data_IF_665709468658
#
_entry.id   IF_665709468658
#
_cell.length_a   1.000
_cell.length_b   1.000
_cell.length_c   1.000
_cell.angle_alpha   90.00
_cell.angle_beta   90.00
_cell.angle_gamma   90.00
#
_symmetry.space_group_name_H-M   'P 1'
#
loop_
_entity.id
_entity.type
_entity.pdbx_description
1 polymer ?
#
# COMPACT_ATOMS: atom_id res chain seq x y z
N UNK A 1 -5.55 8.06 -0.20
CA UNK A 1 -4.99 9.63 -0.96
C UNK A 1 -6.20 10.26 -0.69
N UNK A 2 -7.35 10.35 -0.84
CA UNK A 2 -8.41 11.57 -0.49
C UNK A 2 -8.32 12.08 0.72
N UNK A 3 -8.22 11.56 1.29
CA UNK A 3 -7.53 12.44 3.07
C UNK A 3 -6.59 13.35 2.89
N UNK A 4 -5.31 12.52 2.17
CA UNK A 4 -4.18 13.53 1.97
C UNK A 4 -4.38 14.87 1.33
N UNK A 5 -5.28 14.52 -0.05
CA UNK A 5 -5.75 15.61 -0.73
C UNK A 5 -6.37 16.44 -0.29
N UNK A 6 -7.54 16.10 0.10
CA UNK A 6 -8.13 17.11 1.23
C UNK A 6 -7.16 17.80 2.22
N UNK A 7 -6.62 17.05 3.13
CA UNK A 7 -5.77 17.92 3.97
C UNK A 7 -4.67 18.78 3.34
N UNK A 8 -3.87 18.54 2.16
CA UNK A 8 -3.15 19.52 1.98
C UNK A 8 -3.90 20.58 1.08
N UNK A 9 -5.05 20.38 0.27
CA UNK A 9 -5.98 21.52 -0.21
C UNK A 9 -6.22 22.48 0.94
N UNK A 10 -6.99 22.31 2.02
CA UNK A 10 -7.22 22.61 3.53
C UNK A 10 -6.08 23.78 4.03
N UNK A 11 -5.12 23.02 4.29
CA UNK A 11 -3.54 23.79 4.93
C UNK A 11 -2.93 24.88 4.11
N UNK A 12 -3.11 24.16 2.82
CA UNK A 12 -2.28 25.22 1.93
C UNK A 12 -3.55 26.83 1.51
N UNK A 13 -4.79 26.35 1.76
CA UNK A 13 -6.46 27.73 1.46
C UNK A 13 -5.86 28.10 2.58
N UNK A 14 -5.23 27.57 4.23
CA UNK A 14 -5.40 28.54 5.25
C UNK A 14 -3.94 28.90 5.64
N UNK A 15 -3.29 28.57 4.82
CA UNK A 15 -1.38 29.75 4.72
C UNK A 15 -1.98 30.55 3.97
N UNK A 16 -3.18 31.00 3.30
CA UNK A 16 -3.39 32.04 1.50
C UNK A 16 -2.40 31.39 0.56
N UNK A 17 -2.52 30.57 0.34
CA UNK A 17 -1.62 29.73 -0.79
C UNK A 17 -2.75 28.94 -1.60
N UNK A 18 -2.64 29.60 -2.91
CA UNK A 18 -3.67 28.95 -4.19
C UNK A 18 -3.25 27.29 -4.43
N UNK A 19 -4.29 26.53 -3.98
CA UNK A 19 -3.87 25.08 -4.23
C UNK A 19 -4.72 24.81 -5.71
N UNK A 20 -3.70 23.82 -6.42
CA UNK A 20 -4.21 23.38 -7.91
C UNK A 20 -3.72 21.56 -7.92
N UNK A 21 -5.01 20.83 -8.16
CA UNK A 21 -4.90 19.76 -8.15
C UNK A 21 -4.01 19.12 -9.43
N UNK A 22 -3.39 18.45 -9.59
CA UNK A 22 -3.21 17.30 -11.38
C UNK A 22 -3.58 16.45 -11.16
N UNK A 23 -4.60 16.12 -12.47
CA UNK A 23 -5.57 14.92 -12.54
C UNK A 23 -4.21 14.51 -13.54
N UNK A 24 -4.60 13.12 -12.88
CA UNK A 24 -4.04 11.57 -13.56
C UNK A 24 -2.14 11.90 -13.40
N UNK A 25 -2.06 12.11 -12.23
CA UNK A 25 -0.39 12.67 -12.08
C UNK A 25 0.58 13.11 -13.19
N UNK A 26 1.33 12.01 -12.81
CA UNK A 26 2.67 12.44 -13.64
C UNK A 26 2.35 13.17 -15.41
N UNK A 27 1.26 11.88 -15.55
CA UNK A 27 0.50 12.02 -16.95
C UNK A 27 -0.19 13.54 -17.23
N UNK A 28 -0.89 13.61 -16.13
CA UNK A 28 -1.60 15.09 -16.08
C UNK A 28 -0.62 16.45 -15.98
N UNK A 29 0.65 15.77 -15.61
CA UNK A 29 1.35 16.73 -15.41
C UNK A 29 1.99 17.43 -16.28
N UNK A 30 2.43 16.43 -17.49
CA UNK A 30 2.88 16.48 -18.74
C UNK A 30 1.88 17.01 -19.81
N UNK A 31 0.38 16.83 -19.80
CA UNK A 31 -0.38 17.43 -20.46
C UNK A 31 -0.71 18.72 -19.90
N UNK A 32 -0.21 19.50 -18.61
CA UNK A 32 -0.72 20.50 -17.77
C UNK A 32 -2.62 20.56 -17.70
N UNK A 33 -2.79 18.78 -17.06
CA UNK A 33 -4.13 19.08 -16.56
C UNK A 33 -4.48 19.18 -14.89
N UNK A 34 -4.17 21.02 -15.08
CA UNK A 34 -4.22 21.46 -13.41
C UNK A 34 -5.73 21.93 -13.40
N UNK A 35 -6.18 21.71 -12.24
CA UNK A 35 -7.76 22.47 -11.62
C UNK A 35 -7.30 22.78 -10.44
N UNK A 36 -7.74 24.44 -10.00
CA UNK A 36 -7.77 25.11 -9.07
C UNK A 36 -8.48 24.46 -7.75
N UNK A 37 -7.86 23.85 -7.19
CA UNK A 37 -8.73 23.40 -5.78
C UNK A 37 -9.15 24.50 -4.45
N UNK A 38 -10.57 24.88 -4.26
CA UNK A 38 -11.17 25.35 -3.41
C UNK A 38 -11.25 23.84 -2.01
N UNK A 39 -11.96 24.96 -1.25
CA UNK A 39 -11.99 24.10 0.10
C UNK A 39 -13.50 22.98 -0.02
N UNK A 40 -14.33 23.58 -0.69
CA UNK A 40 -15.32 22.66 -1.32
C UNK A 40 -15.53 21.69 -1.94
N UNK A 41 -14.51 21.57 -2.96
CA UNK A 41 -14.00 20.86 -4.14
C UNK A 41 -13.67 19.54 -3.20
N UNK A 42 -12.72 19.76 -2.36
CA UNK A 42 -12.42 18.59 -1.58
C UNK A 42 -13.53 18.22 -0.03
N UNK A 43 -14.91 19.25 0.41
CA UNK A 43 -15.68 18.39 0.93
C UNK A 43 -16.28 16.56 0.38
N UNK A 44 -16.59 16.04 1.74
CA UNK A 44 -17.04 14.65 1.19
C UNK A 44 -16.23 13.70 1.00
N UNK A 45 -14.84 13.43 0.69
CA UNK A 45 -13.73 13.08 0.38
C UNK A 45 -13.37 12.29 1.22
N UNK A 46 -13.27 12.46 2.40
CA UNK A 46 -12.36 11.26 3.43
C UNK A 46 -13.07 9.60 3.70
N UNK A 47 -13.58 9.84 3.48
CA UNK A 47 -14.63 8.46 2.86
C UNK A 47 -14.84 7.68 1.59
N UNK A 48 -14.08 8.50 0.68
CA UNK A 48 -14.06 7.74 -0.64
C UNK A 48 -12.55 7.03 -0.58
N UNK A 49 -12.99 6.04 -1.01
CA UNK A 49 -11.86 4.82 -1.81
C UNK A 49 -11.10 5.89 -2.85
N UNK A 50 -9.82 5.07 -3.41
CA UNK A 50 -9.11 5.69 -4.77
C UNK A 50 -8.67 7.25 -4.66
N UNK A 51 -8.47 7.79 -5.56
CA UNK A 51 -7.99 8.89 -5.60
C UNK A 51 -9.01 9.97 -6.55
N UNK A 52 -9.37 11.20 -6.36
CA UNK A 52 -10.59 12.22 -6.73
C UNK A 52 -9.59 12.54 -7.90
N UNK A 53 -9.06 12.92 -7.61
CA UNK A 53 -7.57 13.37 -8.71
C UNK A 53 -7.15 12.39 -10.23
N UNK A 54 -7.73 11.19 -9.66
CA UNK A 54 -7.17 9.85 -10.77
C UNK A 54 -5.68 9.62 -10.34
N UNK A 55 -4.85 8.35 -11.22
CA UNK A 55 -3.87 8.09 -11.71
C UNK A 55 -3.71 7.62 -12.63
N UNK A 56 -2.39 7.62 -13.41
CA UNK A 56 -2.05 6.73 -14.45
C UNK A 56 -0.78 6.55 -14.61
N UNK A 57 -0.51 5.36 -15.36
CA UNK A 57 0.88 5.30 -15.51
C UNK A 57 1.62 6.13 -16.73
N UNK A 58 2.59 6.55 -16.02
CA UNK A 58 3.23 7.79 -17.26
C UNK A 58 4.61 6.85 -17.87
N UNK A 59 5.07 6.55 -19.02
CA UNK A 59 5.91 5.96 -19.10
C UNK A 59 6.95 7.08 -19.82
N UNK A 60 6.09 8.48 -20.43
CA UNK A 60 6.97 9.37 -20.99
C UNK A 60 7.39 10.44 -19.61
N UNK A 61 7.18 10.48 -18.56
CA UNK A 61 7.63 10.97 -17.59
C UNK A 61 9.03 10.84 -17.01
N UNK A 62 9.56 9.04 -17.53
CA UNK A 62 10.63 8.95 -17.22
C UNK A 62 12.16 8.68 -18.15
N UNK A 63 11.75 9.82 -19.29
CA UNK A 63 12.94 10.32 -19.78
C UNK A 63 13.08 11.60 -19.84
N UNK A 64 13.83 12.39 -19.89
CA UNK A 64 14.44 13.67 -19.52
C UNK A 64 13.24 14.35 -20.38
N UNK A 65 12.88 14.40 -21.12
CA UNK A 65 11.88 15.21 -22.59
C UNK A 65 10.80 15.24 -21.58
N UNK A 66 9.93 14.00 -20.86
CA UNK A 66 9.01 14.12 -20.51
C UNK A 66 8.95 14.83 -18.67
N UNK A 67 10.37 14.79 -17.94
CA UNK A 67 10.63 15.18 -16.93
C UNK A 67 10.35 16.96 -17.51
N UNK A 68 11.55 17.29 -18.36
CA UNK A 68 11.95 19.02 -18.66
C UNK A 68 10.33 19.35 -19.22
N UNK A 69 9.44 18.47 -19.68
CA UNK A 69 8.26 19.13 -20.72
C UNK A 69 7.22 19.52 -18.74
N UNK A 70 7.63 18.27 -18.08
CA UNK A 70 6.66 18.58 -16.63
C UNK A 70 6.69 19.56 -15.83
N UNK A 71 8.83 20.40 -16.00
CA UNK A 71 8.86 21.13 -14.69
C UNK A 71 8.65 22.57 -15.95
N UNK A 72 8.51 22.48 -17.03
CA UNK A 72 8.11 23.90 -18.06
C UNK A 72 6.67 24.14 -17.62
N UNK A 73 6.04 22.66 -17.64
CA UNK A 73 4.29 23.42 -17.37
C UNK A 73 4.24 23.70 -16.05
N UNK A 74 4.97 23.45 -15.12
CA UNK A 74 4.79 23.78 -13.47
C UNK A 74 5.14 25.10 -14.03
N UNK A 75 6.33 25.68 -14.05
CA UNK A 75 6.84 27.19 -14.08
C UNK A 75 5.91 28.15 -15.35
N UNK A 76 5.21 27.65 -16.15
CA UNK A 76 3.96 28.35 -17.10
C UNK A 76 3.14 28.71 -16.12
N UNK A 77 2.42 27.74 -15.74
CA UNK A 77 1.28 27.88 -14.66
C UNK A 77 1.82 28.54 -13.00
N UNK A 78 2.69 29.00 -13.02
CA UNK A 78 3.31 29.71 -11.91
C UNK A 78 3.15 29.01 -10.90
N UNK A 79 3.15 27.56 -10.65
CA UNK A 79 3.18 26.62 -9.85
C UNK A 79 4.86 26.49 -8.98
N UNK A 80 4.42 26.98 -7.77
CA UNK A 80 5.89 27.11 -7.01
C UNK A 80 6.82 25.91 -6.21
N UNK A 81 5.52 24.83 -5.68
CA UNK A 81 6.02 23.62 -5.12
C UNK A 81 4.86 22.55 -5.39
N UNK A 82 5.51 21.51 -5.31
CA UNK A 82 4.53 19.91 -5.88
C UNK A 82 4.48 19.38 -4.22
N UNK A 83 3.00 18.74 -3.96
CA UNK A 83 3.18 17.83 -3.03
C UNK A 83 3.15 16.38 -3.71
N UNK A 84 3.44 15.68 -3.92
CA UNK A 84 3.51 13.91 -4.41
C UNK A 84 3.02 13.20 -3.49
N UNK A 85 1.75 12.76 -4.02
CA UNK A 85 1.21 11.61 -2.67
C UNK A 85 1.31 10.52 -3.11
N UNK A 86 2.15 9.58 -2.94
CA UNK A 86 2.11 7.71 -3.62
C UNK A 86 3.09 7.22 -3.07
N UNK A 87 3.20 5.97 -3.81
CA UNK A 87 4.38 5.12 -3.14
C UNK A 87 5.37 5.14 -4.15
N UNK A 88 6.57 4.27 -4.35
CA UNK A 88 7.91 3.99 -4.90
C UNK A 88 8.20 4.67 -6.31
N UNK A 89 7.14 4.71 -6.91
CA UNK A 89 6.88 5.16 -8.23
C UNK A 89 6.93 6.39 -8.06
N UNK A 90 5.88 6.47 -7.91
CA UNK A 90 5.69 8.25 -7.45
C UNK A 90 6.62 9.48 -6.36
N UNK A 91 7.33 8.72 -5.47
CA UNK A 91 8.25 9.25 -4.80
C UNK A 91 10.02 9.11 -5.71
N UNK A 92 9.99 8.34 -6.64
CA UNK A 92 11.32 8.43 -7.92
C UNK A 92 10.98 9.81 -8.28
N UNK A 93 9.77 9.79 -9.14
CA UNK A 93 9.01 10.89 -10.03
C UNK A 93 9.39 12.07 -9.13
N UNK A 94 8.81 12.41 -8.06
CA UNK A 94 9.44 13.74 -7.14
C UNK A 94 10.77 13.47 -6.84
N UNK A 95 11.62 12.86 -6.47
CA UNK A 95 13.00 12.77 -6.44
C UNK A 95 13.40 14.04 -7.92
N UNK A 96 13.55 13.02 -9.14
CA UNK A 96 13.65 13.36 -10.18
C UNK A 96 13.16 14.91 -10.12
N UNK A 97 12.22 15.51 -10.02
CA UNK A 97 11.88 16.84 -10.49
C UNK A 97 12.60 17.30 -8.83
N UNK A 98 12.54 17.25 -7.60
CA UNK A 98 13.42 17.83 -6.73
C UNK A 98 14.91 17.86 -7.17
N UNK A 99 15.58 16.86 -7.58
CA UNK A 99 17.04 17.29 -8.01
C UNK A 99 17.24 17.60 -9.35
N UNK A 100 16.04 18.24 -9.96
CA UNK A 100 16.52 19.21 -11.20
C UNK A 100 16.27 20.79 -10.28
N UNK A 101 16.03 20.86 -9.15
CA UNK A 101 15.80 22.49 -8.46
C UNK A 101 14.48 22.62 -8.27
N UNK A 102 13.21 21.85 -8.75
CA UNK A 102 11.94 22.27 -8.00
C UNK A 102 11.55 21.88 -7.05
N UNK A 103 10.75 22.29 -5.78
CA UNK A 103 10.22 22.10 -4.71
C UNK A 103 9.74 21.49 -4.65
N UNK A 104 9.66 19.87 -3.91
CA UNK A 104 8.50 18.78 -4.12
C UNK A 104 8.39 18.29 -2.62
N UNK A 105 7.60 17.75 -2.39
CA UNK A 105 7.59 17.23 -1.01
C UNK A 105 6.63 16.42 -1.44
N UNK A 106 7.21 14.85 -0.84
CA UNK A 106 6.47 13.46 -0.99
C UNK A 106 5.29 13.36 0.53
N UNK A 107 4.12 12.59 0.18
CA UNK A 107 3.63 11.83 0.81
C UNK A 107 3.70 10.89 1.08
N UNK A 108 3.75 9.55 2.04
CA UNK A 108 3.89 8.33 1.73
C UNK A 108 2.59 7.71 1.54
N UNK A 109 1.87 6.92 0.78
CA UNK A 109 0.68 6.72 0.71
C UNK A 109 1.07 5.25 -0.69
N UNK A 110 0.82 3.89 0.16
CA UNK A 110 0.86 2.84 -0.89
C UNK A 110 0.19 1.90 -0.17
N UNK A 111 -0.39 0.90 -0.73
CA UNK A 111 -0.90 -0.26 0.34
C UNK A 111 0.26 -1.49 0.45
N UNK A 112 1.25 -1.56 -0.32
CA UNK A 112 1.69 -2.10 -0.01
C UNK A 112 2.77 -2.73 0.74
N UNK A 113 2.92 -1.05 1.54
CA UNK A 113 3.83 -0.84 2.86
C UNK A 113 5.29 -0.98 2.75
N UNK A 114 5.83 -0.73 1.32
CA UNK A 114 6.91 -1.31 0.99
C UNK A 114 7.96 0.70 0.74
N UNK A 115 7.49 1.27 1.24
CA UNK A 115 8.01 2.81 1.11
C UNK A 115 9.25 2.90 2.47
N UNK A 116 10.30 3.20 2.08
CA UNK A 116 11.44 3.24 3.16
C UNK A 116 10.98 4.75 3.30
N UNK A 117 11.45 5.29 4.77
CA UNK A 117 10.87 6.83 5.37
C UNK A 117 9.78 6.69 6.30
N UNK A 118 9.09 5.48 5.93
CA UNK A 118 7.52 5.66 6.53
C UNK A 118 7.26 4.27 7.32
N UNK A 119 6.76 4.39 8.25
CA UNK A 119 6.70 2.57 8.79
C UNK A 119 5.49 2.57 9.38
N UNK A 120 4.91 2.89 8.35
CA UNK A 120 2.99 3.02 7.79
C UNK A 120 2.82 4.07 6.61
N UNK A 121 2.20 3.23 5.65
CA UNK A 121 1.71 4.14 4.76
C UNK A 121 0.21 4.58 4.56
N UNK A 122 -0.15 5.59 3.68
CA UNK A 122 -1.51 5.45 3.84
C UNK A 122 -1.99 4.64 2.95
N UNK A 123 -3.51 3.88 3.19
CA UNK A 123 -3.92 2.79 2.58
C UNK A 123 -3.71 1.41 3.13
N UNK A 124 -2.72 1.45 3.58
CA UNK A 124 -2.38 -0.18 4.45
C UNK A 124 -3.34 -0.53 5.42
N UNK A 125 -3.61 0.00 6.10
CA UNK A 125 -4.59 -0.02 7.10
C UNK A 125 -6.02 -0.70 6.62
N UNK A 126 -6.69 0.34 5.54
CA UNK A 126 -7.75 -0.49 4.62
C UNK A 126 -7.86 -1.57 4.61
N UNK A 127 -6.50 -1.12 3.96
CA UNK A 127 -6.10 -2.67 2.23
C UNK A 127 -6.11 -4.09 3.56
N UNK A 128 -5.87 -3.94 4.89
CA UNK A 128 -5.77 -4.92 6.03
C UNK A 128 -7.06 -5.23 6.72
N UNK A 129 -8.32 -4.38 6.70
CA UNK A 129 -8.93 -4.50 7.26
C UNK A 129 -10.08 -4.97 6.06
N UNK A 130 -9.88 -4.93 5.09
CA UNK A 130 -10.59 -5.90 3.95
C UNK A 130 -9.92 -7.20 3.61
N UNK A 131 -9.09 -7.22 4.13
CA UNK A 131 -8.46 -8.87 3.99
C UNK A 131 -8.94 -9.47 5.31
N UNK A 132 -9.11 -9.00 6.26
CA UNK A 132 -9.67 -9.23 7.29
C UNK A 132 -10.90 -10.30 7.30
N UNK A 133 -12.16 -8.70 7.15
CA UNK A 133 -13.25 -8.93 6.61
C UNK A 133 -13.76 -10.28 5.42
N UNK A 134 -12.75 -10.38 4.99
CA UNK A 134 -12.72 -11.47 3.80
C UNK A 134 -12.24 -12.92 4.56
N UNK A 135 -11.20 -13.06 5.77
CA UNK A 135 -10.71 -13.89 6.19
C UNK A 135 -12.02 -14.36 7.34
N UNK A 136 -12.69 -13.33 8.06
CA UNK A 136 -13.55 -13.69 8.83
C UNK A 136 -14.69 -14.46 8.23
N UNK A 137 -15.31 -14.08 7.02
CA UNK A 137 -16.07 -14.59 6.32
C UNK A 137 -16.32 -16.05 5.72
N UNK A 138 -14.69 -16.53 5.26
CA UNK A 138 -14.42 -17.56 5.08
C UNK A 138 -13.86 -18.42 5.98
N UNK A 139 -14.08 -18.43 7.62
CA UNK A 139 -13.69 -19.13 8.95
C UNK A 139 -15.11 -19.50 8.35
N UNK A 140 -15.95 -18.50 8.71
CA UNK A 140 -17.11 -19.06 9.04
C UNK A 140 -17.88 -20.21 8.09
N UNK A 141 -17.17 -20.23 6.81
CA UNK A 141 -17.79 -21.27 5.93
C UNK A 141 -16.93 -22.61 5.97
N UNK A 142 -15.24 -22.17 5.69
CA UNK A 142 -14.51 -23.18 6.47
C UNK A 142 -14.37 -24.18 7.58
N UNK A 143 -14.69 -23.68 8.34
CA UNK A 143 -15.51 -25.13 9.77
C UNK A 143 -16.46 -25.51 9.12
N UNK A 144 -17.21 -25.43 8.28
CA UNK A 144 -18.12 -26.26 7.65
C UNK A 144 -17.86 -27.25 6.40
N UNK A 145 -17.21 -27.00 6.19
CA UNK A 145 -16.60 -28.33 5.20
C UNK A 145 -15.33 -28.60 5.56
N UNK A 146 -14.68 -28.64 6.23
CA UNK A 146 -13.27 -29.38 6.89
C UNK A 146 -12.25 -29.01 5.20
N UNK A 147 -12.12 -27.73 4.97
CA UNK A 147 -11.63 -27.09 3.96
C UNK A 147 -10.39 -26.79 4.25
N UNK A 148 -8.73 -26.71 3.66
CA UNK A 148 -8.31 -25.54 3.45
C UNK A 148 -8.60 -24.53 2.95
N UNK A 149 -8.25 -23.09 3.09
CA UNK A 149 -8.90 -21.91 2.59
C UNK A 149 -7.22 -21.47 2.27
N UNK A 150 -6.76 -21.46 1.22
CA UNK A 150 -6.08 -20.00 0.58
C UNK A 150 -6.25 -18.49 0.59
N UNK A 151 -6.13 -18.05 1.08
CA UNK A 151 -6.44 -16.10 0.86
C UNK A 151 -5.60 -15.55 0.25
N UNK A 152 -5.55 -15.23 -0.96
CA UNK A 152 -4.07 -13.95 -1.82
C UNK A 152 -4.81 -13.25 -1.61
N UNK A 153 -3.71 -12.42 -1.07
CA UNK A 153 -3.64 -10.37 -0.67
C UNK A 153 -2.70 -10.27 -1.38
N UNK A 154 -2.78 -8.60 -1.85
CA UNK A 154 -2.32 -7.82 -2.47
C UNK A 154 -0.65 -7.58 -1.55
N UNK A 155 0.28 -6.73 -2.80
CA UNK A 155 1.59 -6.24 -1.61
C UNK A 155 2.99 -6.26 -2.91
N UNK A 156 2.56 -7.21 -3.87
CA UNK A 156 3.55 -6.99 -5.02
C UNK A 156 4.54 -7.92 -4.50
N UNK A 157 6.02 -7.06 -4.10
CA UNK A 157 6.81 -7.88 -3.72
C UNK A 157 7.26 -7.99 -2.12
N UNK A 158 6.21 -6.92 -1.47
CA UNK A 158 6.38 -7.27 -0.14
C UNK A 158 4.80 -7.94 0.51
N UNK A 159 5.65 -8.87 1.58
CA UNK A 159 4.46 -10.02 1.99
C UNK A 159 3.74 -9.29 3.40
N UNK A 160 4.24 -7.63 3.44
CA UNK A 160 3.86 -7.21 4.97
C UNK A 160 2.29 -7.42 5.23
N UNK A 161 1.17 -7.43 4.16
CA UNK A 161 -0.02 -6.98 3.78
C UNK A 161 -0.38 -7.99 4.08
N UNK A 162 0.32 -9.83 3.70
CA UNK A 162 -0.33 -11.43 4.08
C UNK A 162 0.61 -11.37 5.27
N UNK A 163 1.38 -10.99 5.95
CA UNK A 163 2.47 -11.31 7.24
C UNK A 163 0.92 -10.91 8.09
N UNK A 164 0.55 -9.72 8.05
CA UNK A 164 -0.50 -8.89 8.93
C UNK A 164 -1.56 -9.72 9.25
N UNK A 165 -2.22 -9.99 7.70
CA UNK A 165 -3.14 -10.39 7.47
C UNK A 165 -3.50 -11.95 8.26
N UNK A 166 -1.92 -12.64 8.00
CA UNK A 166 -2.25 -13.69 8.81
C UNK A 166 -2.08 -14.01 10.38
N UNK A 167 -0.88 -13.08 11.14
CA UNK A 167 -1.87 -12.59 12.55
C UNK A 167 -2.97 -12.32 13.28
N UNK A 168 -3.28 -11.46 12.56
CA UNK A 168 -4.62 -10.77 12.53
C UNK A 168 -5.99 -11.47 12.34
N UNK A 169 -5.87 -12.79 11.22
CA UNK A 169 -6.98 -13.04 11.37
C UNK A 169 -6.73 -14.64 11.91
N UNK A 170 -5.79 -15.37 12.44
CA UNK A 170 -5.25 -16.11 12.85
C UNK A 170 -4.97 -17.13 11.66
N UNK A 171 -4.00 -16.67 11.10
CA UNK A 171 -3.97 -18.54 10.01
C UNK A 171 -2.95 -19.27 10.22
N UNK A 172 -3.12 -20.38 9.94
CA UNK A 172 -2.35 -21.52 10.41
C UNK A 172 -0.78 -21.47 9.56
N UNK A 173 -0.76 -20.72 8.05
CA UNK A 173 0.62 -20.75 7.77
C UNK A 173 0.15 -19.01 7.17
N UNK A 174 1.47 -18.55 6.70
CA UNK A 174 1.45 -17.76 5.83
C UNK A 174 3.04 -17.71 4.82
N UNK A 175 2.78 -17.24 3.48
CA UNK A 175 3.09 -17.66 2.37
C UNK A 175 4.20 -16.18 1.61
N UNK A 176 4.89 -15.76 1.76
CA UNK A 176 5.39 -14.23 1.41
C UNK A 176 6.77 -14.87 0.57
N UNK A 177 7.00 -13.06 -0.68
CA UNK A 177 7.77 -13.49 -1.46
C UNK A 177 9.23 -13.50 -0.23
N UNK A 178 9.59 -12.69 0.86
CA UNK A 178 10.92 -12.66 1.31
C UNK A 178 11.57 -14.00 1.98
N UNK A 179 10.60 -14.88 1.92
CA UNK A 179 10.57 -16.32 2.42
C UNK A 179 10.41 -17.69 1.81
N UNK A 180 11.70 -18.13 1.56
CA UNK A 180 11.17 -19.57 0.27
C UNK A 180 9.96 -20.28 1.26
N UNK A 181 9.30 -21.03 0.02
CA UNK A 181 7.93 -21.65 0.54
C UNK A 181 8.31 -22.87 0.02
N UNK A 182 8.36 -23.98 0.43
CA UNK A 182 8.43 -25.45 0.37
C UNK A 182 6.69 -26.26 0.10
N UNK A 183 5.97 -26.20 -0.92
CA UNK A 183 4.81 -26.66 -0.59
C UNK A 183 4.39 -28.08 0.09
N UNK A 184 5.30 -29.09 0.12
CA UNK A 184 5.15 -30.08 0.44
C UNK A 184 5.32 -30.29 2.11
N UNK A 185 6.43 -29.13 2.68
CA UNK A 185 6.03 -28.97 4.36
C UNK A 185 4.83 -27.99 4.28
N UNK A 186 4.55 -27.33 3.98
CA UNK A 186 3.66 -26.48 4.13
C UNK A 186 2.11 -27.08 4.26
N UNK A 187 2.04 -28.21 3.30
CA UNK A 187 0.70 -29.22 3.35
C UNK A 187 1.15 -30.04 4.57
N UNK A 188 2.20 -30.78 4.90
CA UNK A 188 2.56 -31.35 6.27
C UNK A 188 1.87 -30.69 7.10
N UNK A 189 2.20 -29.38 7.33
CA UNK A 189 2.28 -28.46 8.17
C UNK A 189 0.76 -28.33 8.76
N UNK A 190 0.03 -28.51 7.45
CA UNK A 190 -1.97 -28.22 7.30
C UNK A 190 -2.21 -29.52 7.73
N UNK A 191 -1.73 -30.76 7.36
CA UNK A 191 -1.86 -32.03 7.94
C UNK A 191 -1.80 -32.44 9.03
N UNK A 192 -0.87 -31.79 9.43
CA UNK A 192 -0.60 -31.97 11.23
C UNK A 192 -1.84 -30.94 11.67
N UNK A 193 -2.09 -30.26 11.95
CA UNK A 193 -3.04 -29.30 12.34
C UNK A 193 -4.56 -30.03 12.76
N UNK A 194 -4.73 -30.37 11.09
CA UNK A 194 -6.29 -31.26 11.09
C UNK A 194 -5.78 -32.20 12.14
N UNK A 195 -4.79 -33.45 12.20
CA UNK A 195 -4.56 -33.99 13.05
C UNK A 195 -4.80 -33.75 14.74
N UNK A 196 -4.34 -32.27 15.02
CA UNK A 196 -4.65 -32.13 16.08
C UNK A 196 -6.31 -31.66 16.55
N UNK A 197 -6.94 -31.69 15.66
CA UNK A 197 -8.30 -31.61 15.86
C UNK A 197 -8.74 -30.11 15.61
N UNK A 198 -8.01 -29.29 14.91
CA UNK A 198 -9.03 -28.12 14.16
C UNK A 198 -9.73 -28.81 12.70
N UNK A 199 -10.79 -27.81 12.68
CA UNK A 199 -12.28 -28.41 11.74
C UNK A 199 -11.26 -27.69 10.06
N UNK A 200 -10.74 -26.60 10.39
CA UNK A 200 -10.30 -25.99 9.07
C UNK A 200 -8.79 -25.37 9.21
N UNK A 201 -7.89 -25.30 7.93
CA UNK A 201 -6.77 -24.60 7.84
C UNK A 201 -7.30 -23.21 7.01
N UNK A 202 -6.32 -22.15 7.52
CA UNK A 202 -6.41 -21.23 6.35
C UNK A 202 -4.67 -20.50 6.19
N UNK A 203 -4.64 -20.24 4.84
CA UNK A 203 -2.97 -20.22 4.63
C UNK A 203 -3.17 -18.29 4.04
N UNK A 204 -2.89 -17.30 4.27
CA UNK A 204 -2.88 -16.19 3.77
C UNK A 204 -1.30 -16.57 2.39
N UNK A 205 -1.56 -15.93 1.68
CA UNK A 205 -0.49 -15.77 0.17
C UNK A 205 -0.66 -14.78 -0.12
N UNK A 206 0.55 -13.88 0.04
CA UNK A 206 1.28 -13.03 -0.75
C UNK A 206 1.04 -13.14 -2.21
N UNK A 207 0.11 -12.33 -3.59
CA UNK A 207 0.15 -12.24 -4.95
C UNK A 207 2.39 -12.08 -5.33
N UNK A 208 2.76 -12.06 -4.56
CA UNK A 208 4.35 -11.96 -5.38
C UNK A 208 5.45 -13.14 -4.88
N UNK A 209 4.84 -14.21 -3.99
CA UNK A 209 5.39 -15.11 -3.43
C UNK A 209 5.69 -15.84 -4.14
N UNK A 210 6.53 -16.95 -4.93
CA UNK A 210 6.77 -17.53 -5.43
C UNK A 210 5.68 -18.82 -5.80
N UNK A 211 5.01 -19.47 -5.02
CA UNK A 211 4.15 -19.60 -4.94
C UNK A 211 2.80 -19.55 -4.82
N UNK A 212 1.72 -18.86 -5.80
CA UNK A 212 0.98 -18.04 -5.75
C UNK A 212 -0.30 -19.11 -5.26
N UNK A 213 -1.37 -18.28 -5.00
CA UNK A 213 -2.63 -19.67 -3.96
C UNK A 213 -3.20 -20.61 -5.31
N UNK A 214 -3.42 -20.30 -6.09
CA UNK A 214 -3.83 -21.38 -7.45
C UNK A 214 -2.44 -22.46 -7.46
N UNK A 215 -1.32 -21.97 -7.25
CA UNK A 215 -0.25 -22.66 -7.74
C UNK A 215 -0.24 -24.00 -6.33
N UNK A 216 -0.04 -23.47 -5.50
CA UNK A 216 -0.29 -24.09 -3.67
C UNK A 216 -1.73 -24.81 -3.94
N UNK A 217 -2.77 -24.61 -4.27
CA UNK A 217 -4.10 -25.40 -4.41
C UNK A 217 -3.79 -26.62 -5.65
N UNK A 218 -3.12 -26.27 -6.59
CA UNK A 218 -3.19 -27.17 -7.76
C UNK A 218 -2.22 -28.00 -7.01
N UNK A 219 -0.83 -28.07 -6.33
CA UNK A 219 -0.13 -29.21 -5.68
C UNK A 219 -0.59 -29.74 -4.75
N UNK A 220 -1.90 -29.62 -4.20
CA UNK A 220 -2.36 -29.77 -2.99
C UNK A 220 -3.18 -30.68 -3.66
N UNK A 221 -4.33 -30.69 -4.67
CA UNK A 221 -4.51 -31.11 -5.52
C UNK A 221 -3.56 -32.62 -5.96
N UNK A 222 -3.25 -32.25 -6.83
CA UNK A 222 -2.10 -33.50 -7.23
C UNK A 222 -1.82 -34.60 -5.92
N UNK A 223 -1.64 -34.10 -4.80
CA UNK A 223 -1.21 -35.08 -3.72
C UNK A 223 -2.40 -35.20 -2.57
N UNK A 224 -3.22 -35.02 -3.21
CA UNK A 224 -4.77 -34.94 -2.21
C UNK A 224 -4.97 -36.20 -1.11
N UNK A 225 -4.76 -37.18 -2.62
CA UNK A 225 -5.09 -38.69 -1.12
C UNK A 225 -3.70 -38.96 -0.24
N UNK A 226 -3.02 -37.88 -0.13
CA UNK A 226 -1.80 -38.17 0.60
C UNK A 226 -2.30 -37.28 2.12
N UNK A 227 -2.44 -36.23 1.42
CA UNK A 227 -2.96 -35.16 2.66
C UNK A 227 -4.15 -35.28 3.05
N UNK A 228 -5.14 -35.93 2.43
CA UNK A 228 -6.70 -35.93 3.37
C UNK A 228 -7.35 -34.87 3.76
N UNK A 229 -6.87 -34.18 3.02
CA UNK A 229 -7.77 -32.75 2.82
C UNK A 229 -7.76 -32.10 1.12
N UNK A 230 -9.03 -31.51 1.11
CA UNK A 230 -9.20 -30.19 -0.28
C UNK A 230 -8.52 -28.64 0.35
N UNK A 231 -8.11 -28.06 -0.45
CA UNK A 231 -8.07 -26.41 -0.47
C UNK A 231 -8.69 -26.06 -1.63
N UNK A 232 -8.72 -24.56 -1.23
CA UNK A 232 -9.84 -23.63 -2.54
C UNK A 232 -9.10 -22.15 -1.89
N UNK A 233 -8.79 -21.29 -3.35
CA UNK A 233 -7.97 -20.79 -3.19
C UNK A 233 -9.35 -19.23 -3.07
N UNK A 234 -9.00 -18.32 -2.78
CA UNK A 234 -9.81 -16.76 -2.69
C UNK A 234 -8.44 -15.74 -3.23
N UNK A 235 -8.80 -15.49 -4.59
CA UNK A 235 -7.31 -13.96 -4.67
C UNK A 235 -8.58 -12.93 -4.18
N UNK A 236 -8.15 -12.06 -3.29
CA UNK A 236 -9.08 -10.81 -3.02
C UNK A 236 -8.35 -9.72 -4.41
N UNK A 237 -7.33 -9.62 -4.71
CA UNK A 237 -6.59 -8.52 -5.90
C UNK A 237 -7.30 -7.15 -5.22
N UNK A 238 -7.78 -6.86 -6.62
CA UNK A 238 -7.92 -5.21 -6.43
C UNK A 238 -9.00 -4.47 -5.67
N UNK A 239 -9.83 -5.71 -5.22
CA UNK A 239 -11.19 -5.14 -3.76
C UNK A 239 -10.42 -4.61 -2.93
N UNK A 240 -9.23 -5.01 -2.40
CA UNK A 240 -8.55 -4.26 -1.54
C UNK A 240 -8.55 -2.84 -1.08
N UNK A 241 -8.25 -2.66 -2.64
CA UNK A 241 -7.92 -1.01 -2.60
C UNK A 241 -9.59 -0.06 -2.73
N UNK A 242 -10.23 -0.88 -2.62
CA UNK A 242 -11.89 -0.42 -2.99
C UNK A 242 -12.33 -0.07 -1.20
N UNK A 243 -11.53 -0.58 -0.60
CA UNK A 243 -12.57 -0.28 0.91
C UNK A 243 -12.51 1.29 1.35
N UNK A 244 -13.50 1.73 2.10
CA UNK A 244 -13.83 2.93 2.89
C UNK A 244 -12.52 2.99 3.67
N UNK A 245 -11.55 4.03 4.27
CA UNK A 245 -10.85 4.48 4.77
C UNK A 245 -11.25 4.27 6.59
N UNK A 246 -10.57 3.73 7.06
CA UNK A 246 -10.69 3.58 8.66
C UNK A 246 -10.76 4.72 9.04
N UNK A 247 -10.18 5.19 10.68
CA UNK A 247 -9.86 6.03 10.76
C UNK A 247 -8.11 6.19 11.00
N UNK A 248 -7.36 4.88 11.19
CA UNK A 248 -6.29 5.61 11.06
C UNK A 248 -5.65 6.09 9.53
N UNK A 249 -6.10 5.67 8.65
CA UNK A 249 -5.73 5.54 7.38
C UNK A 249 -6.17 7.33 7.06
N UNK A 250 -7.68 7.94 8.17
CA UNK A 250 -7.64 9.01 7.70
C UNK A 250 -7.23 10.06 8.15
N UNK A 251 -6.80 9.89 9.73
CA UNK A 251 -5.63 10.75 10.97
C UNK A 251 -4.37 11.05 9.89
N UNK A 252 -3.46 9.84 9.35
CA UNK A 252 -2.77 9.53 9.11
C UNK A 252 -2.33 10.35 8.21
N UNK A 253 -3.37 10.24 6.87
CA UNK A 253 -3.17 10.89 5.59
C UNK A 253 -3.76 12.54 5.68
N UNK A 254 -4.78 13.09 6.91
CA UNK A 254 -4.47 14.17 7.20
C UNK A 254 -3.36 14.63 8.11
N UNK A 255 -2.75 13.94 8.88
CA UNK A 255 -1.36 14.60 9.86
C UNK A 255 0.19 14.58 8.54
N UNK A 256 0.23 13.76 7.73
CA UNK A 256 0.83 14.05 6.75
C UNK A 256 0.75 15.22 5.77
N UNK A 257 -0.69 15.01 5.16
CA UNK A 257 -0.79 15.98 4.33
C UNK A 257 -0.38 17.70 4.71
N UNK A 258 -0.95 17.90 6.18
CA UNK A 258 -0.73 18.87 7.04
C UNK A 258 0.80 19.59 6.86
N UNK A 259 1.57 18.39 7.51
CA UNK A 259 2.99 18.62 7.79
C UNK A 259 3.55 18.56 6.25
N UNK A 260 3.00 18.05 5.01
CA UNK A 260 3.68 18.35 3.60
C UNK A 260 3.10 19.94 3.23
N UNK A 261 2.39 20.64 3.38
CA UNK A 261 2.11 21.86 3.66
C UNK A 261 3.10 23.14 4.36
N UNK A 262 3.15 22.57 5.53
CA UNK A 262 3.94 23.35 6.71
C UNK A 262 5.35 23.37 6.47
N UNK A 263 6.22 22.07 5.74
CA UNK A 263 7.46 21.96 5.22
C UNK A 263 7.57 22.83 4.33
N UNK A 264 6.63 22.71 2.79
CA UNK A 264 6.43 23.76 1.83
C UNK A 264 6.96 25.20 2.49
N UNK A 265 5.75 25.68 3.52
CA UNK A 265 5.92 27.06 3.92
C UNK A 265 7.10 27.42 4.78
N UNK A 266 7.95 26.73 5.39
CA UNK A 266 9.45 26.64 6.02
C UNK A 266 10.37 26.68 4.96
N UNK A 267 10.36 26.04 3.74
CA UNK A 267 11.46 25.98 2.49
C UNK A 267 11.71 25.06 2.55
N UNK A 268 11.17 23.83 2.97
CA UNK A 268 12.01 22.73 3.47
C UNK A 268 11.09 21.65 2.09
N UNK A 269 11.67 21.21 1.37
CA UNK A 269 12.13 20.22 0.17
C UNK A 269 12.78 19.44 0.25
N UNK A 270 12.56 17.90 -0.76
CA UNK A 270 13.17 17.30 -1.34
C UNK A 270 13.04 16.14 -0.14
N UNK A 271 12.32 16.15 0.12
CA UNK A 271 12.07 15.14 1.66
C UNK A 271 9.95 14.38 0.95
N UNK A 272 10.47 13.51 1.90
CA UNK A 272 9.12 12.64 2.29
C UNK A 272 8.95 12.32 3.55
N UNK A 273 7.81 13.17 3.50
CA UNK A 273 7.00 12.96 5.02
C UNK A 273 5.76 11.23 5.14
N UNK A 274 6.53 10.81 5.88
CA UNK A 274 5.97 9.76 6.69
C UNK A 274 6.19 9.38 8.23
N UNK A 275 5.53 8.50 8.75
CA UNK A 275 5.56 7.72 10.39
C UNK A 275 6.73 7.50 10.68
N UNK A 276 7.74 8.05 11.34
CA UNK A 276 9.17 7.34 11.97
C UNK A 276 8.79 7.55 13.47
N UNK A 277 9.13 6.47 14.11
CA UNK A 277 9.09 6.28 15.47
C UNK A 277 7.23 6.98 15.86
N UNK A 278 6.45 6.95 15.27
CA UNK A 278 4.82 6.92 15.50
C UNK A 278 4.62 8.58 15.51
N UNK A 279 5.51 9.29 14.91
CA UNK A 279 5.73 10.78 14.90
C UNK A 279 5.35 10.80 13.30
N UNK A 280 5.14 12.05 12.90
CA UNK A 280 5.58 12.75 11.34
C UNK A 280 7.18 13.42 11.01
N UNK A 281 7.48 12.19 10.35
CA UNK A 281 8.68 12.54 9.80
C UNK A 281 9.48 12.91 8.57
N UNK A 282 10.88 13.33 8.24
CA UNK A 282 11.05 13.82 7.03
C UNK A 282 11.96 13.07 6.74
N UNK A 283 12.50 12.51 5.28
CA UNK A 283 13.65 11.49 4.88
C UNK A 283 13.70 12.07 3.81
N UNK A 284 14.87 12.38 3.55
CA UNK A 284 15.16 13.07 1.95
C UNK A 284 15.11 12.11 1.07
N UNK A 285 14.57 13.08 -0.04
CA UNK A 285 13.90 11.58 -1.39
C UNK A 285 15.19 10.52 -1.96
N UNK A 286 16.35 11.20 -1.88
CA UNK A 286 17.27 10.42 -2.61
C UNK A 286 17.42 9.53 -1.88
N UNK A 287 17.41 9.28 -0.19
CA UNK A 287 17.43 7.92 0.26
C UNK A 287 16.12 6.89 0.39
N UNK A 288 15.08 7.33 0.22
CA UNK A 288 13.84 7.29 -0.40
C UNK A 288 13.90 6.37 -1.20
N UNK A 289 14.46 6.57 -2.65
CA UNK A 289 14.63 6.17 -4.09
C UNK A 289 15.73 4.83 -3.54
N UNK A 290 16.83 5.38 -2.64
CA UNK A 290 18.07 4.58 -3.23
C UNK A 290 18.19 3.37 -2.19
N UNK A 291 16.98 3.06 -1.16
CA UNK A 291 16.66 2.28 -0.15
C UNK A 291 15.21 1.61 -0.20
N UNK A 292 15.45 0.16 0.13
CA UNK A 292 14.08 -0.75 0.31
C UNK A 292 13.82 -0.49 1.83
N UNK A 293 12.53 -0.70 1.69
CA UNK A 293 12.13 -0.99 3.02
C UNK A 293 12.21 -2.58 3.27
N UNK A 294 12.67 -2.91 4.16
CA UNK A 294 12.68 -4.36 5.04
C UNK A 294 11.65 -4.62 5.59
N UNK A 295 11.26 -5.64 5.18
CA UNK A 295 10.25 -6.57 6.30
C UNK A 295 10.56 -7.22 7.86
N UNK A 296 10.15 -6.88 8.82
CA UNK A 296 10.70 -7.56 10.08
C UNK A 296 9.91 -8.95 10.16
N UNK A 297 10.93 -9.74 9.94
CA UNK A 297 11.14 -11.00 9.81
C UNK A 297 10.68 -11.96 11.21
N UNK A 298 10.79 -10.93 12.41
CA UNK A 298 10.62 -11.54 13.78
C UNK A 298 8.78 -11.26 13.89
N UNK A 299 8.30 -11.00 12.91
CA UNK A 299 6.59 -11.03 13.30
C UNK A 299 5.92 -12.37 11.91
N UNK A 300 7.00 -12.55 11.50
CA UNK A 300 6.81 -14.34 11.13
C UNK A 300 7.31 -15.36 12.22
N UNK A 301 7.93 -15.20 12.88
CA UNK A 301 7.87 -15.95 14.09
C UNK A 301 6.76 -16.10 14.81
N UNK A 302 6.63 -14.81 14.84
CA UNK A 302 4.74 -14.21 15.70
C UNK A 302 4.22 -15.37 14.88
N UNK A 303 4.07 -15.06 14.15
CA UNK A 303 2.81 -15.95 13.05
C UNK A 303 2.96 -17.14 13.00
N UNK A 304 3.99 -17.95 13.18
CA UNK A 304 4.19 -19.19 12.79
C UNK A 304 3.96 -19.87 14.70
N UNK A 305 3.95 -18.83 15.79
CA UNK A 305 3.98 -19.33 16.78
C UNK A 305 2.70 -18.98 17.09
N UNK A 306 1.71 -18.07 16.30
CA UNK A 306 0.44 -17.97 16.81
C UNK A 306 -0.22 -19.27 15.99
N UNK A 307 0.07 -19.97 15.06
CA UNK A 307 -0.87 -20.71 14.63
C UNK A 307 -0.66 -21.93 15.34
N UNK A 308 0.15 -22.48 16.11
CA UNK A 308 0.26 -23.50 16.85
C UNK A 308 -1.30 -24.04 17.20
#
# INVERSE_FOLDING_TARGET
MNAAIRAVTRAGIDQGLEVYGVRSGFAGLIAGNFRRLQARDVGGLMQQAGTFLGSARCAEFRTEEGKDTALHRLRREGIDALVVIGGNGSQTGAQALSARGFPVVGVASTIDNDLYGSEMTIGVDTALNIALEAIDRLKATASSHGRAFLVEVMGRDCGYLALMAAIAGGAEAVVIPERETDPGLLAEQLRSAYQRGKSHALVVVAEGATYNAEALVHHFKENRERLGFEARATILGHVQRGGTPGAFDRLLATRLGVAAVQAIARGEHGVLLGLVRGEVGATPLDEVVSHRKEIDLSLFELARVMAQ
#
